data_IF_267117492777
#
_entry.id   IF_267117492777
#
_cell.length_a   1.000
_cell.length_b   1.000
_cell.length_c   1.000
_cell.angle_alpha   90.00
_cell.angle_beta   90.00
_cell.angle_gamma   90.00
#
_symmetry.space_group_name_H-M   'P 1'
#
loop_
_entity.id
_entity.type
_entity.pdbx_description
1 polymer ?
#
# COMPACT_ATOMS: atom_id res chain seq x y z
N UNK A 1 11.90 -36.71 33.08
CA UNK A 1 10.71 -36.45 33.68
C UNK A 1 9.74 -35.56 32.67
N UNK A 2 8.56 -35.48 32.66
CA UNK A 2 7.49 -34.76 31.80
C UNK A 2 6.80 -33.93 32.53
N UNK A 3 7.44 -32.32 32.44
CA UNK A 3 7.35 -31.16 33.29
C UNK A 3 5.79 -31.42 32.94
N UNK A 4 4.93 -31.48 33.96
CA UNK A 4 3.55 -30.71 34.02
C UNK A 4 3.02 -29.01 33.02
N UNK A 5 2.36 -29.38 32.24
CA UNK A 5 2.18 -28.29 31.64
C UNK A 5 0.79 -27.48 32.53
N UNK A 6 0.34 -26.52 32.53
CA UNK A 6 -0.33 -25.73 33.46
C UNK A 6 -0.87 -24.74 32.40
N UNK A 7 -2.41 -24.60 32.58
CA UNK A 7 -3.14 -23.34 31.76
C UNK A 7 -3.94 -22.28 32.89
N UNK A 8 -3.85 -21.02 32.61
CA UNK A 8 -4.53 -20.30 33.61
C UNK A 8 -5.81 -20.26 32.75
N UNK A 9 -6.62 -19.89 33.51
CA UNK A 9 -8.16 -20.25 33.61
C UNK A 9 -8.99 -18.56 34.68
N UNK A 10 -9.48 -17.53 33.94
CA UNK A 10 -10.11 -16.86 34.35
C UNK A 10 -11.40 -16.83 34.27
N UNK A 11 -12.16 -16.76 34.92
CA UNK A 11 -13.60 -16.90 35.16
C UNK A 11 -14.88 -15.94 35.24
N UNK A 12 -14.41 -14.82 35.22
CA UNK A 12 -14.32 -13.68 35.66
C UNK A 12 -14.52 -13.18 36.93
N UNK A 13 -14.45 -13.91 38.38
CA UNK A 13 -14.59 -13.30 39.51
C UNK A 13 -13.19 -12.37 39.50
N UNK A 14 -13.69 -11.39 40.32
CA UNK A 14 -12.84 -10.20 40.97
C UNK A 14 -12.37 -10.89 42.22
N UNK A 15 -11.27 -9.77 42.43
CA UNK A 15 -10.84 -9.63 44.06
C UNK A 15 -11.67 -8.95 44.92
N UNK A 16 -11.74 -9.02 45.83
CA UNK A 16 -12.82 -8.83 47.22
C UNK A 16 -11.51 -7.13 47.19
N UNK A 17 -12.36 -6.13 47.37
CA UNK A 17 -11.67 -4.76 47.94
C UNK A 17 -11.75 -4.20 46.32
N UNK A 18 -12.14 -4.93 45.66
CA UNK A 18 -11.82 -3.71 43.72
C UNK A 18 -12.90 -3.87 42.83
N UNK A 19 -13.31 -2.45 42.50
CA UNK A 19 -14.75 -2.34 41.83
C UNK A 19 -14.14 -2.55 40.11
N UNK A 20 -15.14 -3.27 39.47
CA UNK A 20 -14.95 -4.08 38.07
C UNK A 20 -14.85 -3.05 37.64
N UNK A 21 -15.03 -1.66 37.47
CA UNK A 21 -14.47 -0.89 36.03
C UNK A 21 -13.08 -0.38 36.78
N UNK A 22 -12.88 -0.25 37.72
CA UNK A 22 -10.95 -0.28 38.01
C UNK A 22 -10.24 -1.75 37.61
N UNK A 23 -10.88 -2.81 37.88
CA UNK A 23 -9.84 -4.07 36.93
C UNK A 23 -10.30 -3.75 35.64
N UNK A 24 -11.71 -3.58 34.92
CA UNK A 24 -11.54 -3.63 33.88
C UNK A 24 -9.96 -2.60 33.29
N UNK A 25 -10.26 -1.43 33.57
CA UNK A 25 -8.89 -1.04 33.22
C UNK A 25 -7.24 -1.11 33.41
N UNK A 26 -7.19 -1.99 34.80
CA UNK A 26 -5.99 -2.36 34.90
C UNK A 26 -5.88 -3.58 34.15
N UNK A 27 -6.31 -4.54 33.73
CA UNK A 27 -6.64 -5.76 32.84
C UNK A 27 -6.22 -4.84 31.35
N UNK A 28 -7.05 -4.00 30.87
CA UNK A 28 -6.43 -3.15 29.37
C UNK A 28 -5.08 -2.54 29.26
N UNK A 29 -4.79 -2.66 30.49
CA UNK A 29 -3.40 -1.92 30.76
C UNK A 29 -2.39 -3.18 30.90
N UNK A 30 -2.61 -4.02 31.53
CA UNK A 30 -1.94 -5.23 31.21
C UNK A 30 -1.70 -5.91 30.14
N UNK A 31 -3.16 -6.16 29.58
CA UNK A 31 -2.85 -7.29 28.31
C UNK A 31 -2.58 -6.26 26.92
N UNK A 32 -2.66 -4.60 26.92
CA UNK A 32 -2.07 -3.76 26.40
C UNK A 32 -3.15 -4.04 25.24
N UNK A 33 -4.73 -3.97 25.43
CA UNK A 33 -5.38 -4.17 24.73
C UNK A 33 -7.00 -3.47 24.93
N UNK A 34 -7.61 -3.15 24.16
CA UNK A 34 -9.10 -2.08 23.96
C UNK A 34 -9.59 -2.54 25.42
N UNK A 35 -10.16 -1.69 25.63
CA UNK A 35 -11.15 -2.03 27.20
C UNK A 35 -12.68 -3.14 26.74
N UNK A 36 -13.28 -2.92 25.51
CA UNK A 36 -14.37 -3.50 24.65
C UNK A 36 -13.85 -5.06 24.43
N UNK A 37 -12.50 -5.09 24.32
CA UNK A 37 -12.37 -6.97 24.55
C UNK A 37 -11.88 -7.45 25.93
N UNK A 38 -11.52 -6.38 26.78
CA UNK A 38 -11.50 -7.12 28.12
C UNK A 38 -13.14 -7.53 29.02
N UNK A 39 -14.26 -6.80 28.42
CA UNK A 39 -15.55 -6.88 28.51
C UNK A 39 -15.85 -8.27 28.40
N UNK A 40 -15.09 -8.82 27.29
CA UNK A 40 -15.58 -10.59 26.46
C UNK A 40 -15.26 -11.19 27.84
N UNK A 41 -14.15 -10.93 28.29
CA UNK A 41 -13.66 -11.92 29.41
C UNK A 41 -14.48 -12.21 30.67
N UNK A 42 -15.41 -11.19 31.28
CA UNK A 42 -16.39 -11.05 32.23
C UNK A 42 -18.01 -11.47 31.24
N UNK A 43 -18.28 -12.07 30.48
CA UNK A 43 -19.21 -12.68 29.53
C UNK A 43 -19.86 -13.77 30.39
N UNK A 44 -19.42 -14.22 31.87
CA UNK A 44 -19.61 -15.47 32.02
C UNK A 44 -18.85 -17.02 31.70
N UNK A 45 -18.33 -16.76 30.32
CA UNK A 45 -17.82 -18.21 30.01
C UNK A 45 -16.13 -17.87 30.95
N UNK A 46 -15.83 -18.79 31.49
CA UNK A 46 -14.03 -19.69 31.65
C UNK A 46 -13.39 -19.42 30.93
N UNK A 47 -12.48 -17.70 30.45
CA UNK A 47 -11.27 -17.90 29.53
C UNK A 47 -10.19 -18.16 29.97
N UNK A 48 -9.66 -19.04 29.13
CA UNK A 48 -8.02 -19.52 28.82
C UNK A 48 -7.55 -18.27 28.43
N UNK A 49 -6.34 -17.62 29.30
CA UNK A 49 -5.38 -17.08 29.13
C UNK A 49 -4.58 -17.00 28.61
N UNK A 50 -3.69 -18.03 29.24
CA UNK A 50 -2.56 -18.98 28.24
C UNK A 50 -2.60 -20.26 29.25
N UNK A 51 -1.71 -21.08 27.97
CA UNK A 51 -1.91 -22.50 28.45
C UNK A 51 -0.34 -23.10 27.83
N UNK A 52 -0.36 -24.27 28.49
CA UNK A 52 1.54 -24.66 28.65
C UNK A 52 2.49 -24.14 29.17
N UNK A 53 2.41 -23.85 30.41
CA UNK A 53 3.13 -22.83 30.84
C UNK A 53 3.74 -23.84 31.99
N UNK A 54 4.84 -23.82 32.13
CA UNK A 54 5.65 -24.27 33.72
C UNK A 54 4.78 -23.71 35.10
N UNK A 55 5.32 -24.47 36.05
CA UNK A 55 4.92 -24.21 37.55
C UNK A 55 4.88 -22.89 37.87
N UNK A 56 6.26 -22.76 37.74
CA UNK A 56 6.88 -21.53 37.83
C UNK A 56 6.19 -19.96 36.86
N UNK A 57 6.26 -19.92 35.72
CA UNK A 57 6.02 -19.70 34.78
C UNK A 57 4.15 -19.20 35.33
N UNK A 58 3.46 -20.09 35.42
CA UNK A 58 1.93 -19.90 36.06
C UNK A 58 1.90 -18.93 36.88
N UNK A 59 2.80 -19.60 38.22
CA UNK A 59 2.72 -18.47 39.43
C UNK A 59 2.98 -16.96 39.28
N UNK A 60 3.60 -16.73 38.67
CA UNK A 60 4.42 -15.56 37.73
C UNK A 60 3.30 -14.60 37.35
N UNK A 61 2.64 -15.10 36.29
CA UNK A 61 1.44 -14.93 35.63
C UNK A 61 -0.57 -14.64 36.44
N UNK A 62 -0.11 -15.53 37.49
CA UNK A 62 -1.11 -15.59 38.50
C UNK A 62 -1.23 -14.21 39.89
N UNK A 63 -0.06 -14.10 39.48
CA UNK A 63 0.43 -12.67 40.43
C UNK A 63 0.15 -11.42 39.76
N UNK A 64 0.40 -11.41 38.22
CA UNK A 64 0.21 -10.48 37.70
C UNK A 64 -1.92 -9.95 37.77
N UNK A 65 -2.12 -10.99 37.45
CA UNK A 65 -3.58 -11.14 37.35
C UNK A 65 -4.25 -10.37 38.25
N UNK A 66 -3.96 -11.33 40.31
CA UNK A 66 -4.35 -10.54 40.46
C UNK A 66 -4.44 -9.30 41.70
N UNK A 67 -2.65 -9.10 41.38
CA UNK A 67 -2.42 -7.47 41.46
C UNK A 67 -3.75 -6.47 40.33
N UNK A 68 -3.61 -6.78 39.45
CA UNK A 68 -5.23 -6.13 38.36
C UNK A 68 -6.26 -6.05 39.20
N UNK A 69 -6.84 -7.41 40.28
CA UNK A 69 -7.75 -7.47 40.78
C UNK A 69 -8.82 -8.63 39.86
N UNK A 70 -8.20 -9.39 39.29
CA UNK A 70 -9.05 -10.18 38.59
C UNK A 70 -8.35 -11.58 39.35
N UNK A 71 -9.55 -12.44 39.70
CA UNK A 71 -9.00 -13.82 40.38
C UNK A 71 -9.06 -15.02 38.93
N UNK A 72 -7.69 -15.11 39.35
CA UNK A 72 -7.27 -16.31 38.39
C UNK A 72 -6.58 -17.50 38.90
N UNK A 73 -6.87 -18.79 38.08
CA UNK A 73 -6.51 -20.66 38.71
C UNK A 73 -5.72 -20.56 37.66
N UNK A 74 -4.84 -21.67 38.20
CA UNK A 74 -4.21 -22.82 37.38
C UNK A 74 -4.87 -23.58 37.35
N UNK A 75 -5.20 -24.69 35.83
CA UNK A 75 -5.59 -25.76 36.15
C UNK A 75 -3.94 -26.87 35.44
N UNK A 76 -4.38 -28.04 35.89
CA UNK A 76 -3.20 -28.81 35.35
C UNK A 76 -3.53 -29.44 33.93
N UNK A 77 -2.85 -29.00 32.62
CA UNK A 77 -3.26 -29.65 31.22
C UNK A 77 -2.94 -31.18 31.17
N UNK A 78 -3.79 -32.34 31.89
CA UNK A 78 -3.75 -33.55 31.99
C UNK A 78 -4.17 -34.16 30.30
N UNK A 79 -2.43 -34.12 29.18
CA UNK A 79 -3.31 -35.78 28.51
C UNK A 79 -4.14 -36.42 28.43
N UNK A 80 -5.43 -36.10 28.14
CA UNK A 80 -6.34 -37.28 28.19
C UNK A 80 -6.04 -38.70 27.74
N UNK A 81 -6.20 -39.26 28.50
CA UNK A 81 -5.85 -41.23 28.53
C UNK A 81 -6.25 -41.40 26.69
N UNK A 82 -5.76 -41.70 25.94
CA UNK A 82 -6.44 -42.57 24.53
C UNK A 82 -7.36 -43.46 24.86
N UNK A 83 -8.41 -43.98 25.20
CA UNK A 83 -9.67 -44.92 24.84
C UNK A 83 -9.06 -45.57 24.12
N UNK A 84 -8.18 -46.82 24.72
CA UNK A 84 -8.24 -47.99 23.87
C UNK A 84 -9.19 -49.09 23.46
N UNK A 85 -10.12 -48.89 23.11
CA UNK A 85 -11.09 -50.05 23.06
C UNK A 85 -10.29 -51.46 22.39
N UNK A 86 -10.28 -52.92 23.05
CA UNK A 86 -10.27 -53.89 22.78
C UNK A 86 -10.87 -54.22 22.09
N UNK A 87 -10.53 -54.53 20.73
CA UNK A 87 -11.56 -54.70 19.27
C UNK A 87 -11.60 -56.55 19.59
N UNK A 88 -12.75 -57.20 19.27
CA UNK A 88 -12.87 -58.89 19.69
C UNK A 88 -12.45 -59.92 18.81
N UNK A 89 -11.87 -60.64 19.18
CA UNK A 89 -11.77 -61.59 17.74
C UNK A 89 -12.85 -61.91 15.87
N UNK A 90 -13.90 -61.35 16.60
CA UNK A 90 -15.06 -61.61 15.40
C UNK A 90 -14.14 -60.37 14.30
N UNK A 91 -13.77 -59.27 14.53
CA UNK A 91 -13.30 -57.78 13.73
C UNK A 91 -11.95 -58.99 12.90
N UNK A 92 -11.14 -59.76 13.55
CA UNK A 92 -10.00 -59.70 13.17
C UNK A 92 -10.34 -61.42 12.16
N UNK A 93 -11.55 -62.19 12.03
CA UNK A 93 -11.89 -63.33 10.85
C UNK A 93 -12.40 -61.99 9.47
N UNK A 94 -13.15 -61.19 10.09
CA UNK A 94 -13.20 -60.26 8.50
C UNK A 94 -12.20 -59.44 7.63
N UNK A 95 -11.10 -59.55 8.40
CA UNK A 95 -9.73 -58.62 7.22
C UNK A 95 -9.05 -59.45 6.06
N UNK A 96 -9.23 -60.56 6.10
CA UNK A 96 -8.45 -61.63 5.46
C UNK A 96 -9.27 -62.10 4.08
N UNK A 97 -9.97 -60.74 3.32
CA UNK A 97 -10.06 -60.99 1.79
C UNK A 97 -9.47 -59.54 0.99
N UNK A 98 -8.97 -60.01 0.08
CA UNK A 98 -7.85 -59.87 -0.88
C UNK A 98 -8.36 -58.04 -1.28
N UNK A 99 -7.05 -57.49 -0.81
CA UNK A 99 -7.61 -56.22 -1.38
C UNK A 99 -6.27 -55.41 -2.16
N UNK A 100 -6.24 -55.47 -3.56
CA UNK A 100 -5.34 -55.56 -4.47
C UNK A 100 -4.26 -54.16 -4.04
N UNK A 101 -2.92 -54.29 -4.54
CA UNK A 101 -1.88 -53.47 -3.78
C UNK A 101 -2.81 -51.57 -4.01
N UNK A 102 -2.56 -51.43 -3.08
CA UNK A 102 -2.85 -50.28 -2.42
C UNK A 102 -2.28 -48.76 -3.54
N UNK A 103 -3.00 -48.46 -4.45
CA UNK A 103 -2.29 -47.37 -5.17
C UNK A 103 -2.11 -45.75 -4.20
N UNK A 104 -0.77 -46.04 -4.68
CA UNK A 104 -0.36 -44.70 -3.65
C UNK A 104 -0.72 -43.45 -4.28
N UNK A 105 -1.35 -42.60 -3.17
CA UNK A 105 -1.44 -41.25 -3.76
C UNK A 105 -0.58 -39.94 -2.63
N UNK A 106 0.00 -39.48 -3.21
CA UNK A 106 0.56 -38.18 -2.76
C UNK A 106 -0.38 -37.25 -2.02
N UNK A 107 0.06 -36.59 -0.73
CA UNK A 107 -0.88 -35.69 -0.60
C UNK A 107 -0.57 -34.17 -0.53
N UNK A 108 -1.79 -33.55 -1.14
CA UNK A 108 -1.67 -32.15 -2.04
C UNK A 108 -1.13 -31.15 -1.08
N UNK A 109 -0.65 -31.52 0.27
CA UNK A 109 -0.40 -30.34 0.99
C UNK A 109 0.95 -30.54 1.42
N UNK A 110 1.35 -31.39 2.11
CA UNK A 110 2.87 -31.70 2.04
C UNK A 110 3.70 -33.30 1.51
N UNK A 111 3.15 -33.12 0.38
CA UNK A 111 3.61 -34.31 -0.58
C UNK A 111 4.00 -35.50 -0.18
N UNK A 112 3.73 -36.06 0.80
CA UNK A 112 3.99 -37.24 1.31
C UNK A 112 3.32 -38.43 0.59
N UNK A 113 3.73 -39.40 0.48
CA UNK A 113 3.35 -40.69 -0.70
C UNK A 113 2.61 -41.48 0.23
N UNK A 114 1.36 -42.37 0.44
CA UNK A 114 0.85 -42.67 1.44
C UNK A 114 -0.28 -43.57 0.26
N UNK A 115 -0.80 -44.75 1.17
CA UNK A 115 -1.67 -45.50 0.88
C UNK A 115 -2.95 -44.70 0.46
N UNK A 116 -4.13 -44.98 -0.31
CA UNK A 116 -5.36 -44.22 -0.19
C UNK A 116 -6.16 -43.81 0.82
N UNK A 117 -6.16 -42.82 1.38
CA UNK A 117 -6.56 -42.68 3.13
C UNK A 117 -7.38 -41.42 2.58
N UNK A 118 -8.87 -41.24 3.45
CA UNK A 118 -9.23 -40.20 4.12
C UNK A 118 -8.44 -39.02 4.45
N UNK A 119 -7.87 -39.44 5.32
CA UNK A 119 -6.75 -38.26 6.20
C UNK A 119 -5.10 -38.90 6.14
N UNK A 120 -4.55 -37.45 6.09
CA UNK A 120 -2.80 -37.85 5.96
C UNK A 120 -2.21 -37.65 6.96
N UNK A 121 -1.44 -39.11 7.14
CA UNK A 121 -0.56 -39.79 7.77
C UNK A 121 0.12 -38.95 8.81
N UNK A 122 0.79 -37.75 7.59
CA UNK A 122 1.56 -37.29 8.55
C UNK A 122 1.25 -35.63 8.57
N UNK A 123 0.75 -34.79 8.02
CA UNK A 123 0.32 -33.71 8.23
C UNK A 123 -1.39 -33.43 8.26
N UNK A 124 -2.03 -34.58 9.10
CA UNK A 124 -3.45 -34.64 9.30
C UNK A 124 -4.27 -34.18 8.70
N UNK A 125 -4.46 -33.64 7.16
CA UNK A 125 -5.54 -33.35 7.18
C UNK A 125 -6.00 -34.14 6.30
N UNK A 126 -7.65 -34.12 6.15
CA UNK A 126 -8.64 -34.75 5.61
C UNK A 126 -8.57 -34.14 3.80
N UNK A 127 -7.83 -35.34 3.30
CA UNK A 127 -7.80 -34.72 2.24
C UNK A 127 -8.47 -34.51 1.17
N UNK A 128 -9.93 -35.24 1.30
CA UNK A 128 -10.76 -34.56 0.55
C UNK A 128 -11.47 -33.13 0.75
N UNK A 129 -11.63 -33.09 2.06
CA UNK A 129 -11.62 -31.48 2.49
C UNK A 129 -10.72 -30.37 1.95
N UNK A 130 -10.05 -30.75 1.72
CA UNK A 130 -9.10 -30.07 1.20
C UNK A 130 -8.72 -29.89 0.10
N UNK A 131 -9.03 -30.78 -1.14
CA UNK A 131 -9.55 -30.78 -2.52
C UNK A 131 -10.80 -29.60 -2.58
N UNK A 132 -11.56 -29.82 -1.90
CA UNK A 132 -12.76 -29.45 -1.94
C UNK A 132 -12.82 -27.59 -1.90
N UNK A 133 -11.77 -27.55 -0.70
CA UNK A 133 -11.42 -26.26 -0.15
C UNK A 133 -10.77 -25.11 -1.34
N UNK A 134 -9.94 -26.33 -1.86
CA UNK A 134 -8.79 -25.57 -3.16
C UNK A 134 -9.69 -25.39 -4.06
N UNK A 135 -10.36 -25.87 -4.49
CA UNK A 135 -11.57 -26.53 -6.12
C UNK A 135 -12.54 -24.99 -5.63
N UNK A 136 -13.07 -24.18 -4.17
CA UNK A 136 -13.49 -23.59 -4.03
C UNK A 136 -12.85 -22.25 -4.41
N UNK A 137 -11.54 -22.11 -3.88
CA UNK A 137 -10.78 -21.05 -3.55
C UNK A 137 -10.61 -20.61 -5.11
N UNK A 138 -10.44 -21.85 -6.25
CA UNK A 138 -9.41 -21.20 -7.62
C UNK A 138 -11.13 -21.07 -8.29
N UNK A 139 -12.59 -21.22 -8.02
CA UNK A 139 -13.55 -21.19 -8.49
C UNK A 139 -14.33 -19.51 -8.05
N UNK A 140 -13.55 -18.60 -6.84
CA UNK A 140 -13.52 -17.43 -6.51
C UNK A 140 -12.42 -16.44 -7.13
N UNK A 141 -11.45 -17.48 -7.75
CA UNK A 141 -10.25 -16.70 -7.91
C UNK A 141 -10.65 -16.44 -9.64
N UNK A 142 -11.73 -17.41 -10.35
CA UNK A 142 -11.93 -17.19 -11.73
C UNK A 142 -12.95 -15.33 -12.01
N UNK A 143 -12.91 -14.94 -12.84
CA UNK A 143 -13.56 -13.93 -13.15
C UNK A 143 -14.97 -14.16 -13.10
N UNK A 144 -15.99 -14.03 -11.96
CA UNK A 144 -16.96 -14.29 -12.32
C UNK A 144 -18.21 -12.95 -12.78
N UNK A 145 -18.42 -13.43 -13.66
CA UNK A 145 -19.51 -13.12 -14.74
C UNK A 145 -20.87 -13.09 -14.10
N UNK A 146 -21.19 -12.06 -13.94
CA UNK A 146 -22.30 -11.67 -12.70
C UNK A 146 -23.50 -12.95 -13.23
N UNK A 147 -23.64 -13.54 -11.83
CA UNK A 147 -24.89 -14.49 -11.20
C UNK A 147 -24.72 -14.66 -9.95
N UNK A 148 -25.30 -13.47 -9.09
CA UNK A 148 -25.56 -13.80 -7.94
C UNK A 148 -26.98 -13.85 -7.26
N UNK A 149 -27.36 -15.43 -6.79
CA UNK A 149 -28.53 -15.60 -6.17
C UNK A 149 -28.57 -14.50 -5.14
N UNK A 150 -29.78 -13.74 -4.73
CA UNK A 150 -29.92 -12.63 -4.40
C UNK A 150 -30.97 -13.49 -3.12
N UNK A 151 -29.98 -12.96 -2.15
CA UNK A 151 -30.62 -13.41 -0.81
C UNK A 151 -31.71 -12.82 0.03
N UNK A 152 -32.65 -12.54 0.07
CA UNK A 152 -33.67 -11.60 0.56
C UNK A 152 -33.08 -10.40 1.81
N UNK A 153 -32.85 -11.08 2.12
CA UNK A 153 -31.72 -10.43 3.52
C UNK A 153 -30.44 -9.75 3.34
N UNK A 154 -30.00 -9.42 1.78
CA UNK A 154 -28.62 -8.99 2.17
C UNK A 154 -28.64 -7.78 2.14
N UNK A 155 -27.91 -6.88 2.54
CA UNK A 155 -27.79 -5.15 3.04
C UNK A 155 -26.95 -4.89 1.24
N UNK A 156 -27.69 -4.14 0.92
CA UNK A 156 -27.47 -3.62 -0.57
C UNK A 156 -25.67 -3.01 -0.34
N UNK A 157 -25.04 -4.05 -1.42
CA UNK A 157 -23.76 -3.66 -1.96
C UNK A 157 -23.44 -2.73 -2.49
N UNK A 158 -22.96 -1.47 -1.85
CA UNK A 158 -22.17 -0.66 -2.96
C UNK A 158 -20.90 -1.27 -3.41
N UNK A 159 -20.82 -1.14 -4.34
CA UNK A 159 -19.79 -1.65 -5.07
C UNK A 159 -18.46 -0.87 -4.87
N UNK A 160 -17.59 -0.69 -3.77
CA UNK A 160 -16.81 0.60 -3.07
C UNK A 160 -15.41 0.45 -4.22
N UNK A 161 -15.04 -0.62 -4.98
CA UNK A 161 -14.31 -1.12 -5.73
C UNK A 161 -14.74 -0.66 -7.45
N UNK A 162 -15.07 1.07 -7.39
CA UNK A 162 -14.82 0.86 -8.85
C UNK A 162 -12.61 1.12 -9.12
N UNK A 163 -12.51 0.23 -9.55
CA UNK A 163 -10.79 -0.18 -9.72
C UNK A 163 -10.70 0.98 -10.56
N UNK A 164 -10.33 2.38 -9.67
CA UNK A 164 -9.49 3.37 -10.17
C UNK A 164 -8.68 3.06 -11.02
N UNK A 165 -8.37 3.12 -12.37
CA UNK A 165 -7.23 2.84 -13.42
C UNK A 165 -6.02 3.08 -12.54
N UNK A 166 -4.98 2.07 -12.93
CA UNK A 166 -3.76 1.93 -12.65
C UNK A 166 -2.71 2.93 -12.81
N UNK A 167 -3.24 3.52 -14.26
CA UNK A 167 -2.50 4.73 -14.46
C UNK A 167 -3.72 6.25 -15.01
N UNK A 168 -3.32 7.26 -15.05
CA UNK A 168 -4.14 8.77 -15.44
C UNK A 168 -3.98 8.83 -16.94
N UNK A 169 -5.17 9.35 -17.07
CA UNK A 169 -4.86 9.91 -18.68
C UNK A 169 -4.15 11.18 -18.67
N UNK A 170 -3.58 11.34 -20.23
CA UNK A 170 -2.76 12.57 -20.00
C UNK A 170 -3.54 13.40 -20.73
N UNK A 171 -3.82 14.81 -19.94
CA UNK A 171 -4.06 15.55 -20.39
C UNK A 171 -3.65 17.22 -20.79
N UNK A 172 -2.80 16.88 -21.78
CA UNK A 172 -1.96 18.63 -21.87
C UNK A 172 -2.22 19.46 -21.96
N UNK A 173 -3.48 20.21 -21.70
CA UNK A 173 -3.99 21.43 -22.19
C UNK A 173 -5.55 21.76 -21.28
N UNK A 174 -4.53 20.83 -19.47
CA UNK A 174 -5.97 20.94 -19.09
C UNK A 174 -5.54 21.30 -17.82
N UNK A 175 -6.13 21.72 -16.86
CA UNK A 175 -5.61 21.90 -15.20
C UNK A 175 -6.06 20.45 -14.40
N UNK A 176 -7.22 19.63 -15.27
CA UNK A 176 -7.02 18.44 -14.38
C UNK A 176 -5.97 17.12 -14.50
N UNK A 177 -5.58 16.69 -13.80
CA UNK A 177 -4.91 15.30 -13.47
C UNK A 177 -3.41 15.78 -13.66
N UNK A 178 -2.36 14.78 -13.78
CA UNK A 178 -0.83 14.65 -12.99
C UNK A 178 -0.14 14.54 -14.14
N UNK A 179 0.78 15.19 -14.19
CA UNK A 179 2.24 15.26 -15.03
C UNK A 179 3.39 15.13 -14.24
N UNK A 180 4.01 13.61 -14.53
CA UNK A 180 5.71 13.19 -13.84
C UNK A 180 6.40 14.19 -14.38
N UNK A 181 8.05 14.81 -13.76
CA UNK A 181 8.71 15.42 -13.76
C UNK A 181 8.99 15.29 -15.09
N UNK A 182 9.33 14.12 -15.90
CA UNK A 182 10.39 14.03 -16.97
C UNK A 182 9.51 14.58 -18.06
N UNK A 183 8.59 14.42 -18.13
CA UNK A 183 7.15 14.93 -18.81
C UNK A 183 7.24 16.37 -18.70
N UNK A 184 7.19 16.92 -17.77
CA UNK A 184 7.38 18.49 -16.91
C UNK A 184 7.99 18.78 -17.84
N UNK A 185 9.80 18.72 -17.55
CA UNK A 185 10.89 19.26 -18.50
C UNK A 185 10.86 18.82 -19.86
N UNK A 186 10.29 17.63 -20.23
CA UNK A 186 10.24 18.10 -22.39
C UNK A 186 9.51 18.26 -22.73
N UNK A 187 8.06 18.60 -21.94
CA UNK A 187 6.87 20.03 -21.97
C UNK A 187 7.48 21.37 -21.91
N UNK A 188 8.88 21.78 -21.19
CA UNK A 188 9.19 22.41 -21.01
C UNK A 188 10.16 23.29 -22.02
N UNK A 189 10.93 22.43 -22.52
CA UNK A 189 11.82 22.09 -24.22
C UNK A 189 10.60 22.52 -25.10
N UNK A 190 9.67 22.22 -25.27
CA UNK A 190 9.00 22.55 -26.24
C UNK A 190 8.46 23.59 -26.50
N UNK A 191 7.75 24.08 -24.93
CA UNK A 191 7.52 25.52 -25.07
C UNK A 191 8.71 26.31 -25.26
N UNK A 192 9.67 26.27 -24.85
CA UNK A 192 10.56 27.26 -24.79
C UNK A 192 11.27 27.05 -26.53
N UNK A 193 11.05 26.14 -27.50
CA UNK A 193 11.10 26.46 -28.50
C UNK A 193 10.47 27.12 -29.48
N UNK A 194 8.68 26.51 -29.16
CA UNK A 194 7.48 26.97 -30.03
C UNK A 194 7.52 28.78 -29.24
N UNK A 195 7.87 29.26 -27.98
CA UNK A 195 8.09 30.57 -27.65
C UNK A 195 9.35 31.06 -28.67
N UNK A 196 9.92 30.57 -28.93
CA UNK A 196 11.07 31.22 -29.43
C UNK A 196 11.19 31.65 -30.81
N UNK A 197 10.54 30.42 -31.28
CA UNK A 197 9.66 30.46 -32.85
C UNK A 197 9.37 31.39 -33.33
N UNK A 198 7.17 31.98 -32.33
CA UNK A 198 6.51 32.63 -31.83
C UNK A 198 6.57 33.98 -31.67
N UNK A 199 7.62 34.30 -31.01
CA UNK A 199 7.93 35.52 -30.23
C UNK A 199 8.89 36.19 -31.58
N UNK A 200 9.60 35.17 -32.46
CA UNK A 200 10.88 35.45 -33.41
C UNK A 200 10.10 35.90 -34.78
N UNK A 201 8.54 35.55 -34.74
CA UNK A 201 7.48 35.66 -35.94
C UNK A 201 6.62 37.10 -35.79
N UNK A 202 6.73 37.35 -34.29
CA UNK A 202 5.99 38.86 -33.73
C UNK A 202 6.86 39.76 -34.02
N UNK A 203 8.57 39.19 -33.62
CA UNK A 203 9.99 40.18 -33.89
C UNK A 203 9.71 40.77 -35.52
N UNK A 204 9.47 40.06 -36.28
CA UNK A 204 9.70 40.25 -37.67
C UNK A 204 8.68 41.24 -38.04
N UNK A 205 7.29 40.75 -37.83
CA UNK A 205 5.76 41.57 -37.48
C UNK A 205 6.48 43.50 -37.29
N UNK A 206 6.97 43.33 -36.06
CA UNK A 206 7.08 44.24 -35.40
C UNK A 206 8.32 45.04 -36.36
N UNK A 207 8.81 44.89 -36.58
CA UNK A 207 10.18 45.68 -37.73
C UNK A 207 9.21 46.25 -38.64
N UNK A 208 7.92 45.55 -39.55
CA UNK A 208 7.24 46.32 -40.32
C UNK A 208 6.23 47.61 -39.85
N UNK A 209 5.66 46.87 -38.83
CA UNK A 209 4.79 47.76 -37.85
C UNK A 209 5.16 47.40 -36.10
N UNK A 210 4.91 48.45 -35.64
CA UNK A 210 5.04 48.20 -34.02
C UNK A 210 4.17 47.78 -33.66
N UNK A 211 2.84 48.38 -33.78
CA UNK A 211 1.78 48.15 -33.52
C UNK A 211 1.45 46.79 -33.45
N UNK A 212 1.79 46.16 -34.68
CA UNK A 212 1.25 44.84 -35.25
C UNK A 212 2.20 43.89 -34.29
N UNK A 213 3.33 44.16 -33.71
CA UNK A 213 4.26 43.27 -33.74
C UNK A 213 3.64 43.30 -32.34
N UNK A 214 3.55 44.53 -31.26
CA UNK A 214 3.22 44.57 -29.62
C UNK A 214 2.08 43.75 -29.81
N UNK A 215 1.16 44.07 -30.60
CA UNK A 215 0.06 42.96 -30.06
C UNK A 215 -0.28 41.57 -30.04
N UNK A 216 0.93 41.16 -31.41
CA UNK A 216 1.20 40.02 -31.71
C UNK A 216 1.77 39.27 -30.41
N UNK A 217 2.70 39.90 -30.22
CA UNK A 217 3.57 39.21 -29.07
C UNK A 217 2.68 39.27 -27.57
N UNK A 218 1.85 40.24 -27.83
CA UNK A 218 0.92 40.08 -26.35
C UNK A 218 0.36 38.81 -26.34
N UNK A 219 -1.04 38.68 -27.58
CA UNK A 219 -1.47 37.78 -27.48
C UNK A 219 -0.71 36.11 -27.21
N UNK A 220 0.58 36.05 -27.91
CA UNK A 220 1.65 35.04 -27.79
C UNK A 220 1.47 34.81 -26.41
N UNK A 221 2.62 35.79 -25.73
CA UNK A 221 2.51 35.92 -24.34
C UNK A 221 1.70 35.11 -23.46
N UNK A 222 0.26 35.94 -23.90
CA UNK A 222 -1.09 35.20 -22.79
C UNK A 222 -0.85 33.54 -23.27
N UNK A 223 -1.32 33.59 -24.46
CA UNK A 223 -1.53 31.98 -24.90
C UNK A 223 -0.23 30.86 -24.08
N UNK A 224 1.10 31.56 -24.47
CA UNK A 224 1.80 31.00 -23.96
C UNK A 224 2.16 30.64 -22.35
N UNK A 225 2.03 31.49 -21.97
CA UNK A 225 1.37 31.75 -20.26
C UNK A 225 0.46 31.00 -19.62
N UNK A 226 -0.80 30.53 -20.39
CA UNK A 226 -1.65 30.12 -19.98
C UNK A 226 -1.29 28.53 -20.21
N UNK A 227 -0.59 27.80 -21.08
CA UNK A 227 -0.20 26.68 -21.19
C UNK A 227 0.91 25.97 -20.50
N UNK A 228 1.42 27.42 -19.67
CA UNK A 228 2.59 26.66 -18.95
C UNK A 228 2.06 26.74 -17.48
N UNK A 229 1.06 27.48 -17.55
CA UNK A 229 -0.01 27.57 -15.98
C UNK A 229 -0.32 26.06 -15.87
N UNK A 230 -0.92 25.83 -17.17
CA UNK A 230 -1.70 24.67 -17.17
C UNK A 230 -0.67 23.66 -16.42
N UNK A 231 0.11 23.09 -17.22
CA UNK A 231 1.60 22.41 -16.94
C UNK A 231 1.92 22.27 -15.78
N UNK A 232 2.27 23.33 -15.41
CA UNK A 232 2.64 24.12 -13.67
C UNK A 232 1.38 23.68 -12.82
N UNK A 233 0.42 23.55 -13.06
CA UNK A 233 -0.82 23.63 -11.98
C UNK A 233 -0.69 21.84 -12.08
N UNK A 234 -0.42 20.66 -13.25
CA UNK A 234 -0.83 19.60 -13.01
C UNK A 234 0.76 18.53 -12.81
N UNK A 235 1.52 19.26 -12.55
CA UNK A 235 2.97 19.45 -12.19
C UNK A 235 2.58 19.13 -10.49
N UNK A 236 1.83 20.12 -9.76
CA UNK A 236 1.56 20.46 -8.68
C UNK A 236 0.70 19.07 -8.14
N UNK A 237 -0.07 19.15 -8.97
CA UNK A 237 -1.17 17.99 -8.42
C UNK A 237 -0.11 16.71 -8.57
N UNK A 238 0.90 16.64 -9.26
CA UNK A 238 1.71 15.06 -9.13
C UNK A 238 2.02 14.56 -7.98
N UNK A 239 2.90 15.63 -6.71
CA UNK A 239 2.90 15.40 -5.62
C UNK A 239 1.70 15.93 -4.60
N UNK A 240 0.36 16.06 -5.38
CA UNK A 240 -0.96 16.50 -4.17
C UNK A 240 -0.88 17.56 -3.79
N UNK A 241 -0.03 18.93 -4.37
CA UNK A 241 -0.23 20.03 -3.72
C UNK A 241 -0.99 21.06 -4.69
N UNK A 242 -1.66 21.83 -4.22
CA UNK A 242 -2.72 22.73 -4.83
C UNK A 242 -2.07 23.56 -6.03
N UNK A 243 -2.75 23.79 -7.05
CA UNK A 243 -2.53 24.28 -8.26
C UNK A 243 -2.07 25.48 -8.27
N UNK A 244 -2.70 26.35 -7.12
CA UNK A 244 -2.16 27.82 -6.34
C UNK A 244 -1.28 28.57 -6.10
N UNK A 245 -0.53 27.45 -5.88
CA UNK A 245 1.62 27.47 -5.90
C UNK A 245 1.94 27.96 -7.04
N UNK A 246 1.28 27.87 -8.42
CA UNK A 246 1.47 28.36 -9.54
C UNK A 246 2.11 29.85 -9.42
N UNK A 247 1.01 30.55 -8.53
CA UNK A 247 1.36 32.18 -8.25
C UNK A 247 2.45 32.51 -7.50
N UNK A 248 3.76 31.35 -7.19
CA UNK A 248 4.95 31.54 -6.40
C UNK A 248 5.55 32.25 -7.44
N UNK A 249 5.20 31.57 -9.04
CA UNK A 249 6.48 32.48 -9.99
C UNK A 249 6.24 33.50 -10.27
N UNK A 250 5.00 34.46 -9.36
CA UNK A 250 5.33 35.60 -10.08
C UNK A 250 5.96 36.55 -8.83
N UNK A 251 6.42 36.29 -7.48
CA UNK A 251 7.08 36.62 -6.83
C UNK A 251 8.57 36.86 -7.17
N UNK A 252 9.67 37.35 -7.28
CA UNK A 252 10.76 37.58 -8.41
C UNK A 252 11.61 36.65 -7.33
N UNK A 253 11.85 36.81 -6.11
CA UNK A 253 12.72 35.12 -5.18
C UNK A 253 12.13 33.97 -5.20
N UNK A 254 11.02 34.15 -4.71
CA UNK A 254 10.59 32.72 -4.64
C UNK A 254 10.05 32.05 -6.11
N UNK A 255 10.07 32.45 -6.72
CA UNK A 255 9.58 32.18 -8.36
C UNK A 255 10.63 32.19 -9.62
N UNK A 256 12.02 32.57 -8.85
CA UNK A 256 13.20 32.04 -9.28
C UNK A 256 13.47 30.30 -9.14
N UNK A 257 13.48 30.51 -8.11
CA UNK A 257 13.45 29.19 -6.74
C UNK A 257 12.63 27.81 -7.24
N UNK A 258 11.42 28.31 -7.47
CA UNK A 258 10.13 27.50 -7.28
C UNK A 258 10.04 26.26 -8.19
N UNK A 259 10.67 26.74 -9.32
CA UNK A 259 10.37 25.88 -10.77
C UNK A 259 11.32 24.48 -10.22
N UNK A 260 12.80 24.76 -9.80
CA UNK A 260 13.86 24.24 -9.16
C UNK A 260 12.80 23.17 -8.38
N UNK A 261 12.08 23.44 -7.58
CA UNK A 261 11.31 22.96 -6.32
C UNK A 261 10.45 21.97 -7.59
N UNK A 262 9.71 22.27 -8.16
CA UNK A 262 8.99 21.53 -8.92
C UNK A 262 9.97 20.53 -9.78
N UNK A 263 10.92 20.73 -10.01
CA UNK A 263 12.10 19.45 -10.49
C UNK A 263 12.61 18.53 -9.53
N UNK A 264 13.13 19.47 -8.78
CA UNK A 264 13.57 18.10 -7.68
C UNK A 264 12.18 16.92 -6.90
N UNK A 265 11.69 17.57 -6.96
CA UNK A 265 10.66 16.77 -5.75
C UNK A 265 9.96 15.70 -6.35
N UNK A 266 9.86 14.43 -6.10
CA UNK A 266 9.15 13.57 -6.49
C UNK A 266 7.77 13.20 -6.56
N UNK A 267 6.95 13.02 -7.61
CA UNK A 267 5.57 12.80 -7.29
C UNK A 267 5.24 11.33 -6.71
N UNK A 268 4.04 11.52 -6.33
CA UNK A 268 3.12 10.82 -5.22
C UNK A 268 3.29 9.44 -6.47
N UNK A 269 3.33 7.96 -5.98
CA UNK A 269 3.70 6.76 -6.58
C UNK A 269 1.85 6.54 -6.68
N UNK A 270 1.09 6.27 -5.50
CA UNK A 270 -0.43 6.06 -5.07
C UNK A 270 -0.73 7.01 -5.64
N UNK A 271 -2.22 7.02 -5.74
CA UNK A 271 -3.63 7.54 -5.84
C UNK A 271 -3.31 8.56 -5.15
N UNK A 272 -3.58 10.29 -5.35
CA UNK A 272 -4.04 11.19 -4.81
C UNK A 272 -5.27 11.85 -5.72
N UNK A 273 -5.38 12.61 -4.62
CA UNK A 273 -6.91 13.94 -4.60
C UNK A 273 -6.68 14.22 -6.09
N UNK A 274 -5.77 14.09 -6.94
CA UNK A 274 -5.79 14.58 -8.62
C UNK A 274 -6.25 13.43 -9.47
N UNK A 275 -5.86 12.19 -8.81
CA UNK A 275 -6.39 11.14 -10.05
C UNK A 275 -4.89 9.99 -9.58
N UNK A 276 -4.93 9.04 -10.58
CA UNK A 276 -3.93 8.12 -10.46
C UNK A 276 -3.07 9.13 -10.85
N UNK A 277 -1.57 7.68 -10.76
CA UNK A 277 -0.34 8.33 -11.48
C UNK A 277 -0.06 8.18 -12.93
N UNK A 278 0.77 9.13 -13.27
CA UNK A 278 0.84 8.99 -14.55
C UNK A 278 1.61 7.72 -15.20
N UNK A 279 1.34 7.40 -16.64
CA UNK A 279 1.66 6.64 -17.15
C UNK A 279 3.07 6.36 -17.74
N UNK A 280 3.88 5.58 -17.40
CA UNK A 280 5.33 5.51 -17.85
C UNK A 280 5.44 6.12 -18.71
N UNK A 281 7.12 6.56 -18.88
CA UNK A 281 7.51 7.83 -20.15
C UNK A 281 8.02 6.88 -21.42
N UNK A 282 7.58 7.43 -22.38
CA UNK A 282 8.31 7.24 -23.53
C UNK A 282 9.85 7.41 -23.68
N UNK A 283 10.23 6.44 -24.88
CA UNK A 283 11.86 7.16 -25.12
C UNK A 283 11.96 8.86 -25.73
N UNK A 284 10.63 8.99 -26.50
CA UNK A 284 11.31 10.57 -26.55
C UNK A 284 10.46 11.61 -25.87
N UNK A 285 10.30 11.36 -24.84
CA UNK A 285 10.24 12.26 -23.12
C UNK A 285 11.11 12.38 -22.70
N UNK A 286 12.27 10.77 -22.33
CA UNK A 286 13.28 10.70 -21.60
C UNK A 286 14.52 12.01 -22.39
N UNK A 287 14.06 11.47 -23.95
CA UNK A 287 15.53 11.99 -24.47
C UNK A 287 14.94 13.82 -25.03
N UNK A 288 13.82 14.20 -24.28
CA UNK A 288 13.83 15.88 -24.33
C UNK A 288 13.66 16.41 -22.97
N UNK A 289 13.70 15.67 -22.35
CA UNK A 289 13.88 15.85 -20.98
C UNK A 289 15.56 15.85 -20.43
N UNK A 290 16.63 14.98 -21.28
CA UNK A 290 17.66 14.92 -21.31
C UNK A 290 18.65 16.01 -22.08
N UNK A 291 17.39 16.51 -22.75
CA UNK A 291 18.32 17.67 -23.78
C UNK A 291 17.90 19.00 -23.08
N UNK A 292 16.65 19.29 -22.46
CA UNK A 292 16.80 20.36 -21.47
C UNK A 292 17.46 20.50 -20.47
N UNK A 293 17.75 19.28 -19.61
CA UNK A 293 18.74 19.53 -18.51
C UNK A 293 20.05 19.81 -19.18
N UNK A 294 20.59 19.16 -20.22
CA UNK A 294 21.64 19.71 -20.41
C UNK A 294 22.01 21.08 -21.49
N UNK A 295 20.89 21.34 -21.92
CA UNK A 295 20.42 23.02 -21.94
C UNK A 295 20.70 23.94 -20.75
N UNK A 296 20.25 23.84 -19.39
CA UNK A 296 19.97 24.31 -18.32
C UNK A 296 21.61 24.44 -18.16
N UNK A 297 22.51 23.27 -17.98
CA UNK A 297 23.60 23.17 -17.99
C UNK A 297 24.66 23.93 -18.26
N UNK A 298 24.63 24.18 -19.83
CA UNK A 298 25.07 24.90 -20.98
C UNK A 298 24.66 26.31 -20.95
N UNK A 299 23.60 26.30 -20.14
CA UNK A 299 23.54 27.54 -19.99
C UNK A 299 24.34 28.13 -18.55
N UNK A 300 23.89 27.58 -17.48
CA UNK A 300 24.94 27.65 -16.06
C UNK A 300 26.25 27.82 -16.54
N UNK A 301 26.98 27.07 -17.32
CA UNK A 301 28.44 27.25 -17.46
C UNK A 301 29.04 27.94 -18.18
N UNK A 302 28.29 28.48 -19.32
CA UNK A 302 28.08 30.00 -19.97
C UNK A 302 27.82 30.91 -19.25
N UNK A 303 27.25 31.33 -18.29
CA UNK A 303 27.05 32.13 -17.44
C UNK A 303 28.32 32.21 -16.14
N UNK A 304 28.78 31.24 -15.65
CA UNK A 304 29.89 30.96 -15.48
C UNK A 304 31.38 31.23 -15.75
N UNK A 305 31.47 31.12 -17.30
CA UNK A 305 32.70 30.71 -17.94
C UNK A 305 32.39 32.22 -18.91
N UNK A 306 31.76 32.38 -19.41
CA UNK A 306 31.54 33.81 -19.98
C UNK A 306 32.37 34.91 -19.47
N UNK A 307 31.87 35.54 -18.48
CA UNK A 307 32.63 37.06 -17.85
C UNK A 307 34.19 36.73 -17.71
N UNK A 308 34.44 35.51 -16.88
CA UNK A 308 36.14 34.96 -16.69
C UNK A 308 36.76 35.46 -18.11
N UNK A 309 36.12 34.86 -18.97
CA UNK A 309 37.19 34.67 -20.45
C UNK A 309 36.90 36.57 -21.20
N UNK A 310 36.25 36.76 -21.36
CA UNK A 310 35.85 38.31 -21.19
C UNK A 310 36.59 39.55 -20.67
N UNK A 311 37.08 39.30 -19.33
CA UNK A 311 37.86 39.43 -18.38
C UNK A 311 39.66 39.60 -18.94
N UNK A 312 39.49 37.80 -19.46
CA UNK A 312 41.53 37.88 -19.77
C UNK A 312 41.04 38.44 -21.09
N UNK A 313 40.09 38.32 -22.57
CA UNK A 313 40.20 38.90 -23.52
C UNK A 313 40.19 40.71 -23.08
N UNK A 314 39.93 41.20 -22.37
CA UNK A 314 39.77 43.00 -22.30
C UNK A 314 41.26 43.13 -21.57
N UNK A 315 42.00 41.88 -20.39
CA UNK A 315 43.08 42.29 -19.55
C UNK A 315 44.03 41.95 -21.01
N UNK A 316 44.18 41.04 -21.82
CA UNK A 316 45.33 40.88 -23.10
C UNK A 316 45.27 41.44 -24.17
N UNK A 317 44.56 42.76 -23.78
CA UNK A 317 44.85 43.86 -24.62
C UNK A 317 44.92 43.72 -26.38
N UNK A 318 43.77 42.96 -26.54
CA UNK A 318 42.83 42.92 -27.97
C UNK A 318 41.36 43.61 -28.01
#
# INVERSE_FOLDING_TARGET
MQQAQFKIVFTGELMPDMPLEAVKANLAVLFKTDPSKVERLFSGQAAVIKSKLSSQEADKYIGALHRAGARAYKEPEHTSPTLSLVQTDEELAAAQGDNPPAALMTCPKCGHAQSHANECSTCGIIIEKYLARQAQLHESAAPQGASATVSPYAPPSANVSEAMPRHGDLKPFSVTGRIGRLRYLAWSLVIMFAATGLFGVAAIMMAISSTMGLICMGLIGIGMLVVSVQIGVQRLHDFGWSGWLILLNLVPVLGSLFPFVMLLMPGSREVNRYGSPPPPNSRSVKILAALWLLLIISGLVAALTIPALVEMRQGAGF
#
